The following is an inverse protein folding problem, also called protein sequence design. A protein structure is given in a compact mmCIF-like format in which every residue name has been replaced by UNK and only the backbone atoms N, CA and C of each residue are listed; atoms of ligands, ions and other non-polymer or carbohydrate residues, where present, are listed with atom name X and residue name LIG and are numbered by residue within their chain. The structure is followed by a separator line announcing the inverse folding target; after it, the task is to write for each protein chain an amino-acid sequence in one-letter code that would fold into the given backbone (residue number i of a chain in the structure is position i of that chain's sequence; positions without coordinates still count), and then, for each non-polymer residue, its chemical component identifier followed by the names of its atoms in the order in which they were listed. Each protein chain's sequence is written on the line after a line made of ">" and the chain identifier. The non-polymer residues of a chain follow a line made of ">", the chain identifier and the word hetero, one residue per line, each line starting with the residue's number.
data_IF_309280144725
#
_entry.id   IF_309280144725
#
_cell.length_a   1.000
_cell.length_b   1.000
_cell.length_c   1.000
_cell.angle_alpha   90.00
_cell.angle_beta   90.00
_cell.angle_gamma   90.00
#
_symmetry.space_group_name_H-M   'P 1'
#
loop_
_entity.id
_entity.type
_entity.pdbx_description
1 polymer ?
#
# COMPACT_ATOMS: atom_id res chain seq x y z
N UNK A 1 60.20 -10.08 -15.81
CA UNK A 1 59.32 -11.27 -15.34
C UNK A 1 58.27 -10.78 -14.21
N UNK A 2 57.14 -10.81 -14.39
CA UNK A 2 56.62 -10.23 -13.89
C UNK A 2 55.93 -11.74 -12.97
N UNK A 3 55.83 -11.69 -11.59
CA UNK A 3 55.27 -13.16 -10.75
C UNK A 3 53.44 -12.48 -10.86
N UNK A 4 52.89 -13.23 -11.10
CA UNK A 4 51.67 -12.91 -10.94
C UNK A 4 50.92 -13.48 -9.59
N UNK A 5 51.24 -12.17 -8.56
CA UNK A 5 50.82 -12.01 -7.25
C UNK A 5 48.75 -12.11 -7.83
N UNK A 6 48.53 -13.31 -7.49
CA UNK A 6 46.62 -13.08 -7.23
C UNK A 6 46.26 -12.34 -6.23
N UNK A 7 45.78 -10.66 -7.09
CA UNK A 7 45.53 -9.78 -6.14
C UNK A 7 43.81 -10.34 -5.97
N UNK A 8 43.56 -10.83 -5.02
CA UNK A 8 42.23 -10.70 -4.73
C UNK A 8 41.40 -9.55 -4.37
N UNK A 9 40.79 -9.22 -5.64
CA UNK A 9 40.20 -7.95 -5.40
C UNK A 9 38.82 -8.44 -4.04
N UNK A 10 38.50 -7.94 -3.44
CA UNK A 10 37.41 -7.84 -2.59
C UNK A 10 36.23 -7.85 -3.58
N UNK A 11 34.91 -8.58 -4.07
CA UNK A 11 34.30 -8.06 -4.38
C UNK A 11 33.14 -7.05 -3.62
N UNK A 12 33.55 -6.28 -3.30
CA UNK A 12 32.37 -5.38 -2.29
C UNK A 12 31.22 -5.30 -2.48
N UNK A 13 30.26 -6.19 -1.94
CA UNK A 13 29.04 -6.55 -1.14
C UNK A 13 28.44 -4.79 -1.51
N UNK A 14 28.55 -4.26 -2.27
CA UNK A 14 27.66 -2.99 -3.15
C UNK A 14 26.35 -2.78 -3.86
N UNK A 15 26.06 -4.49 -4.56
CA UNK A 15 25.58 -4.13 -5.99
C UNK A 15 24.02 -4.54 -5.54
N UNK A 16 23.80 -4.78 -4.60
CA UNK A 16 22.42 -5.45 -4.59
C UNK A 16 21.83 -5.26 -2.77
N UNK A 17 21.97 -3.57 -2.42
CA UNK A 17 21.27 -3.62 -1.86
C UNK A 17 19.58 -3.19 -1.94
N UNK A 18 18.81 -3.86 -2.64
CA UNK A 18 17.55 -3.52 -3.22
C UNK A 18 17.00 -2.69 -1.59
N UNK A 19 17.20 -1.23 -2.85
CA UNK A 19 16.00 -0.55 -1.91
C UNK A 19 14.94 -0.30 -1.82
N UNK A 20 14.40 -1.37 -2.58
CA UNK A 20 12.86 -1.71 -2.66
C UNK A 20 11.84 -3.21 -1.96
N UNK A 21 12.95 -3.94 -1.16
CA UNK A 21 12.36 -4.86 -0.28
C UNK A 21 11.86 -4.19 0.78
N UNK A 22 12.05 -3.00 1.46
CA UNK A 22 12.11 -2.89 2.85
C UNK A 22 10.67 -1.73 3.39
N UNK A 23 9.70 -1.52 2.06
CA UNK A 23 8.63 -0.77 3.05
C UNK A 23 7.21 -2.36 2.68
N UNK A 24 7.81 -3.21 3.37
CA UNK A 24 6.13 -4.06 3.96
C UNK A 24 5.28 -3.40 5.05
N UNK A 25 4.97 -2.36 4.09
CA UNK A 25 3.77 -1.72 4.81
C UNK A 25 2.99 -2.28 5.26
N UNK A 26 3.24 -2.39 6.93
CA UNK A 26 2.33 -3.65 7.98
C UNK A 26 0.99 -3.38 7.78
N UNK A 27 0.30 -2.50 6.88
CA UNK A 27 -0.97 -2.18 6.92
C UNK A 27 -1.47 -2.34 5.50
N UNK A 28 -1.26 -2.87 4.21
CA UNK A 28 -1.31 -3.01 2.89
C UNK A 28 -2.80 -3.45 2.95
N UNK A 29 -3.58 -2.16 2.61
CA UNK A 29 -5.22 -1.83 2.87
C UNK A 29 -4.97 -2.42 0.81
N UNK A 30 -5.80 -3.66 1.00
CA UNK A 30 -5.92 -4.51 0.06
C UNK A 30 -7.44 -3.92 -0.83
N UNK A 31 -7.27 -3.97 -2.27
CA UNK A 31 -8.09 -3.39 -2.81
C UNK A 31 -9.74 -3.76 -2.29
N UNK A 32 -10.02 -4.80 -1.83
CA UNK A 32 -10.87 -5.61 -1.60
C UNK A 32 -11.83 -4.27 -0.20
N UNK A 33 -10.49 -4.01 0.74
CA UNK A 33 -10.69 -3.07 2.20
C UNK A 33 -11.84 -2.03 1.08
N UNK A 34 -11.09 -1.53 -0.07
CA UNK A 34 -11.71 -0.01 -0.45
C UNK A 34 -12.61 -0.13 -0.69
N UNK A 35 -13.05 -1.23 -1.31
CA UNK A 35 -14.44 -1.52 -2.02
C UNK A 35 -15.55 -1.57 -0.96
N UNK A 36 -14.97 -2.61 -0.32
CA UNK A 36 -16.31 -2.61 1.11
C UNK A 36 -16.48 -1.58 1.96
N UNK A 37 -15.39 -0.91 2.16
CA UNK A 37 -15.70 0.68 2.65
C UNK A 37 -16.62 1.83 1.69
N UNK A 38 -16.49 1.82 0.72
CA UNK A 38 -16.95 2.37 -0.37
C UNK A 38 -18.49 2.11 -0.32
N UNK A 39 -18.34 0.73 -0.34
CA UNK A 39 -20.13 -0.12 -0.32
C UNK A 39 -21.30 0.79 0.63
N UNK A 40 -20.06 0.31 2.12
CA UNK A 40 -20.35 0.91 3.73
C UNK A 40 -21.09 2.15 3.44
N UNK A 41 -20.25 3.47 2.77
CA UNK A 41 -20.53 4.63 3.08
C UNK A 41 -21.69 4.60 2.08
N UNK A 42 -21.85 4.04 0.44
CA UNK A 42 -23.34 4.39 -0.08
C UNK A 42 -24.38 4.03 0.46
N UNK A 43 -24.00 3.00 1.51
CA UNK A 43 -25.20 2.60 2.17
C UNK A 43 -25.83 3.81 3.47
N UNK A 44 -24.64 4.41 4.21
CA UNK A 44 -25.37 5.09 5.16
C UNK A 44 -25.69 6.14 4.45
N UNK A 45 -25.35 6.76 2.98
CA UNK A 45 -25.69 7.73 2.27
C UNK A 45 -27.17 7.72 1.84
N UNK A 46 -27.37 6.49 1.50
CA UNK A 46 -28.92 5.70 1.71
C UNK A 46 -29.86 6.04 2.69
N UNK A 47 -29.41 5.34 3.62
CA UNK A 47 -30.10 5.00 4.81
C UNK A 47 -30.21 6.62 5.64
N UNK A 48 -29.65 7.70 5.61
CA UNK A 48 -29.32 9.54 5.96
C UNK A 48 -30.32 9.85 4.69
N UNK A 49 -30.54 10.01 3.59
CA UNK A 49 -31.14 9.82 2.79
C UNK A 49 -32.63 9.80 2.95
N UNK A 50 -33.07 8.58 3.09
CA UNK A 50 -34.13 7.71 3.80
C UNK A 50 -34.99 8.69 5.06
N UNK A 51 -34.08 8.81 6.00
CA UNK A 51 -34.27 9.27 7.04
C UNK A 51 -34.33 10.80 7.04
N UNK A 52 -33.15 11.29 6.53
CA UNK A 52 -33.36 12.91 6.17
C UNK A 52 -34.01 13.48 5.21
N UNK A 53 -34.55 12.55 4.49
CA UNK A 53 -35.74 13.26 3.72
C UNK A 53 -37.20 13.35 4.67
N UNK A 54 -37.64 12.03 5.49
CA UNK A 54 -38.29 12.12 6.65
C UNK A 54 -38.26 13.32 7.90
N UNK A 55 -36.77 13.40 8.36
CA UNK A 55 -36.87 14.18 9.71
C UNK A 55 -36.22 16.03 8.70
N UNK A 56 -36.16 16.10 7.50
CA UNK A 56 -36.24 17.70 6.74
C UNK A 56 -37.37 18.19 5.94
N UNK A 57 -38.15 17.18 5.91
CA UNK A 57 -39.82 17.19 5.46
C UNK A 57 -39.37 18.38 4.30
N UNK A 58 -38.49 17.15 3.12
CA UNK A 58 -38.12 17.69 1.62
C UNK A 58 -39.26 16.74 0.95
N UNK A 59 -39.65 16.32 1.53
CA UNK A 59 -41.34 15.36 0.67
C UNK A 59 -42.60 16.22 0.68
#
# INVERSE_FOLDING_TARGET
>A
MAKPGKVNLPSGMGGLTRYFDDYTSNIELKPGHIIIMAAVIVVLVILLHLQGNALLGLG
#
